data_IF_106185751096
#
_entry.id   IF_106185751096
#
_cell.length_a   1.000
_cell.length_b   1.000
_cell.length_c   1.000
_cell.angle_alpha   90.00
_cell.angle_beta   90.00
_cell.angle_gamma   90.00
#
_symmetry.space_group_name_H-M   'P 1'
#
loop_
_entity.id
_entity.type
_entity.pdbx_description
1 polymer ?
#
# COMPACT_ATOMS: atom_id res chain seq x y z
N UNK A 1 8.04 69.94 43.22
CA UNK A 1 8.87 69.12 43.03
C UNK A 1 7.54 67.92 42.27
N UNK A 2 8.28 67.73 40.80
CA UNK A 2 7.20 67.27 39.76
C UNK A 2 8.26 66.45 39.02
N UNK A 3 8.15 64.86 39.06
CA UNK A 3 8.42 63.91 38.70
C UNK A 3 8.58 63.38 37.16
N UNK A 4 8.91 63.62 36.48
CA UNK A 4 7.99 63.08 34.73
C UNK A 4 8.59 61.41 34.96
N UNK A 5 7.46 61.09 34.28
CA UNK A 5 6.99 59.41 33.62
C UNK A 5 7.37 59.49 32.89
N UNK A 6 8.74 57.77 33.12
CA UNK A 6 9.03 57.22 31.92
C UNK A 6 8.35 56.01 31.07
N UNK A 7 7.90 55.94 29.87
CA UNK A 7 7.68 54.68 29.23
C UNK A 7 8.14 53.91 28.87
N UNK A 8 8.60 52.52 29.07
CA UNK A 8 9.53 51.59 28.75
C UNK A 8 8.07 50.85 27.53
N UNK A 9 8.22 50.52 26.55
CA UNK A 9 7.50 49.26 25.69
C UNK A 9 8.34 48.10 26.07
N UNK A 10 7.32 46.93 26.25
CA UNK A 10 7.97 45.74 26.12
C UNK A 10 7.53 45.33 25.30
N UNK A 11 8.14 44.53 24.02
CA UNK A 11 7.38 43.87 23.06
C UNK A 11 7.30 42.62 22.81
N UNK A 12 5.89 41.93 23.63
CA UNK A 12 5.20 40.79 23.63
C UNK A 12 5.49 40.06 23.05
N UNK A 13 6.52 38.86 22.04
CA UNK A 13 6.03 38.69 21.03
C UNK A 13 5.08 37.54 21.22
N UNK A 14 4.05 37.39 20.41
CA UNK A 14 2.91 36.10 20.44
C UNK A 14 3.63 34.61 20.10
N UNK A 15 3.28 33.46 21.34
CA UNK A 15 3.74 32.55 20.95
C UNK A 15 2.98 31.69 19.45
N UNK A 16 4.10 31.49 18.96
CA UNK A 16 3.91 30.54 17.66
C UNK A 16 3.71 29.19 18.60
N UNK A 17 2.39 28.91 17.69
CA UNK A 17 1.16 27.60 17.92
C UNK A 17 2.53 26.75 17.35
N UNK A 18 2.94 25.69 18.24
CA UNK A 18 3.47 24.26 17.86
C UNK A 18 2.79 23.46 17.06
N UNK A 19 2.50 23.40 16.01
CA UNK A 19 1.84 22.56 15.32
C UNK A 19 1.90 20.94 14.91
N UNK A 20 3.32 20.61 16.10
CA UNK A 20 3.75 19.71 15.53
C UNK A 20 3.24 18.29 16.63
N UNK A 21 2.58 18.98 17.74
CA UNK A 21 1.74 18.06 18.61
C UNK A 21 0.25 17.37 18.55
N UNK A 22 -0.03 17.08 17.52
CA UNK A 22 -1.10 16.04 16.89
C UNK A 22 -0.87 14.79 17.64
N UNK A 23 -1.17 14.62 19.24
CA UNK A 23 -1.26 13.24 19.50
C UNK A 23 -2.32 12.29 19.07
N UNK A 24 -1.31 11.51 17.71
CA UNK A 24 -2.06 10.63 17.31
C UNK A 24 -2.99 9.51 18.09
N UNK A 25 -4.01 9.45 17.30
CA UNK A 25 -4.82 8.39 18.52
C UNK A 25 -4.90 7.09 18.68
N UNK A 26 -3.18 6.36 19.42
CA UNK A 26 -3.31 4.87 19.77
C UNK A 26 -4.66 4.46 19.80
N UNK A 27 -5.65 4.50 18.57
CA UNK A 27 -6.93 3.29 18.72
C UNK A 27 -6.05 1.87 17.85
N UNK A 28 -6.81 1.19 18.51
CA UNK A 28 -6.01 -0.72 18.17
C UNK A 28 -6.38 -0.39 16.23
N UNK A 29 -5.54 0.08 15.86
CA UNK A 29 -5.68 0.32 14.22
C UNK A 29 -4.61 -1.09 13.83
N UNK A 30 -5.16 -1.96 12.91
CA UNK A 30 -5.06 -3.22 12.28
C UNK A 30 -3.64 -2.57 12.03
N UNK A 31 -2.59 -2.76 11.62
CA UNK A 31 -1.21 -2.77 11.45
C UNK A 31 -1.34 -2.94 10.34
N UNK A 32 -1.95 -2.31 8.69
CA UNK A 32 -2.09 -2.66 7.94
C UNK A 32 -1.44 -3.88 6.84
N UNK A 33 0.34 -3.64 7.31
CA UNK A 33 1.09 -4.30 6.64
C UNK A 33 1.33 -5.57 6.86
N UNK A 34 0.45 -6.36 8.42
CA UNK A 34 0.73 -7.49 9.32
C UNK A 34 -0.81 -8.18 8.81
N UNK A 35 -1.97 -7.52 8.85
CA UNK A 35 -3.29 -8.27 8.71
C UNK A 35 -3.50 -9.31 7.97
N UNK A 36 -3.31 -8.98 6.65
CA UNK A 36 -3.63 -9.95 5.83
C UNK A 36 -2.26 -11.20 4.94
N UNK A 37 -3.10 -12.74 5.34
CA UNK A 37 -1.99 -13.56 4.79
C UNK A 37 -2.47 -13.53 3.04
N UNK A 38 -3.51 -13.43 3.09
CA UNK A 38 -4.09 -13.59 1.23
C UNK A 38 -4.67 -12.27 1.16
N UNK A 39 -4.90 -12.64 -0.20
CA UNK A 39 -6.21 -12.12 -1.16
C UNK A 39 -6.96 -12.59 -2.08
N UNK A 40 -8.34 -12.26 -2.03
CA UNK A 40 -9.00 -12.41 -3.36
C UNK A 40 -9.57 -11.52 -4.39
N UNK A 41 -9.66 -11.60 -5.19
CA UNK A 41 -10.06 -10.28 -5.93
C UNK A 41 -10.80 -10.81 -7.31
N UNK A 42 -12.31 -10.35 -7.11
CA UNK A 42 -13.13 -10.36 -8.12
C UNK A 42 -13.11 -9.59 -9.36
N UNK A 43 -13.52 -9.72 -10.35
CA UNK A 43 -13.46 -8.96 -11.47
C UNK A 43 -12.17 -8.88 -12.62
N UNK A 44 -11.09 -9.86 -11.94
CA UNK A 44 -9.60 -9.84 -12.43
C UNK A 44 -9.95 -10.64 -13.86
N UNK A 45 -10.28 -12.09 -13.95
CA UNK A 45 -10.47 -12.70 -14.47
C UNK A 45 -11.84 -12.44 -15.66
N UNK A 46 -11.80 -12.32 -16.93
CA UNK A 46 -13.30 -12.61 -17.93
C UNK A 46 -13.45 -13.31 -18.05
N UNK A 47 -14.61 -14.17 -18.31
CA UNK A 47 -14.66 -15.39 -18.51
C UNK A 47 -15.79 -15.98 -17.90
N UNK A 48 -16.71 -17.48 -18.29
CA UNK A 48 -17.44 -17.80 -18.08
C UNK A 48 -17.24 -18.66 -17.15
N UNK A 49 -17.92 -18.56 -15.74
CA UNK A 49 -17.30 -19.03 -14.46
C UNK A 49 -16.07 -18.91 -13.91
N UNK A 50 -15.45 -17.43 -14.01
CA UNK A 50 -14.47 -16.73 -13.27
C UNK A 50 -15.08 -15.85 -12.11
N UNK A 51 -14.30 -17.15 -10.91
CA UNK A 51 -14.83 -17.23 -9.07
C UNK A 51 -13.47 -15.82 -9.29
N UNK A 52 -13.70 -15.73 -7.89
CA UNK A 52 -12.39 -14.71 -7.09
C UNK A 52 -10.86 -15.20 -7.71
N UNK A 53 -9.79 -14.20 -8.26
CA UNK A 53 -8.96 -14.88 -7.91
C UNK A 53 -8.14 -14.34 -7.23
N UNK A 54 -7.13 -16.08 -6.31
CA UNK A 54 -6.91 -15.99 -4.68
C UNK A 54 -5.46 -15.43 -5.43
N UNK A 55 -4.37 -14.84 -4.15
CA UNK A 55 -3.45 -14.72 -3.87
C UNK A 55 -2.65 -14.33 -2.82
N UNK A 56 -1.48 -14.97 -2.45
CA UNK A 56 -0.76 -15.19 -1.35
C UNK A 56 0.00 -14.21 -1.00
N UNK A 57 0.34 -13.80 0.00
CA UNK A 57 1.13 -12.76 0.83
C UNK A 57 2.64 -12.94 0.36
N UNK A 58 3.26 -12.14 -0.51
CA UNK A 58 4.71 -12.40 -0.77
C UNK A 58 5.67 -11.56 -0.17
N UNK A 59 7.23 -11.95 -0.12
CA UNK A 59 8.13 -11.32 0.46
C UNK A 59 8.52 -9.92 -0.60
N UNK A 60 8.35 -8.86 0.66
CA UNK A 60 8.83 -7.52 -0.07
C UNK A 60 10.65 -7.96 -0.40
N UNK A 61 11.29 -6.98 -1.52
CA UNK A 61 12.92 -6.82 -0.98
C UNK A 61 13.97 -5.43 -1.40
N UNK A 62 14.40 -5.19 -1.01
CA UNK A 62 14.86 -3.87 -1.05
C UNK A 62 15.54 -3.75 -2.92
N UNK A 63 16.23 -2.34 -3.15
CA UNK A 63 16.56 -2.19 -4.17
C UNK A 63 18.03 -3.16 -4.15
N UNK A 64 18.58 -3.46 -5.48
CA UNK A 64 19.93 -3.95 -5.97
C UNK A 64 20.99 -2.77 -5.95
N UNK A 65 21.83 -2.80 -4.45
CA UNK A 65 22.98 -2.18 -4.52
C UNK A 65 24.30 -2.29 -5.06
N UNK A 66 24.15 -1.68 -6.21
CA UNK A 66 25.74 -1.33 -6.83
C UNK A 66 26.18 -0.29 -5.98
N UNK A 67 26.48 -0.74 -4.40
CA UNK A 67 27.88 -0.13 -3.96
C UNK A 67 29.10 0.02 -4.76
N UNK A 68 29.15 0.99 -5.77
CA UNK A 68 30.18 1.27 -6.66
C UNK A 68 31.83 1.71 -6.00
N UNK A 69 31.16 1.88 -4.41
CA UNK A 69 32.43 2.81 -3.16
C UNK A 69 33.04 1.22 -2.39
N UNK A 70 33.88 0.65 -3.06
CA UNK A 70 34.63 -0.38 -2.16
C UNK A 70 35.41 0.62 -1.39
N UNK A 71 35.26 1.00 0.24
CA UNK A 71 35.68 1.69 1.11
C UNK A 71 35.24 1.36 2.60
N UNK A 72 34.15 1.47 2.79
CA UNK A 72 33.30 1.21 4.06
C UNK A 72 31.79 0.23 3.85
N UNK A 73 32.97 -0.84 4.86
CA UNK A 73 31.35 -1.66 5.31
C UNK A 73 30.60 -1.32 6.44
N UNK A 74 29.41 -0.63 5.34
CA UNK A 74 28.26 -0.25 6.17
C UNK A 74 27.62 -1.34 7.13
N UNK A 75 28.52 -1.79 8.48
CA UNK A 75 27.91 -2.93 9.12
C UNK A 75 26.81 -2.20 10.04
N UNK A 76 25.64 -2.44 9.32
CA UNK A 76 24.20 -1.91 10.05
C UNK A 76 23.34 -2.13 9.04
N UNK A 77 22.78 -3.18 9.00
CA UNK A 77 21.93 -4.01 7.80
C UNK A 77 20.71 -4.28 8.81
N UNK A 78 20.54 -3.32 9.85
CA UNK A 78 19.54 -3.57 10.62
C UNK A 78 18.05 -2.97 9.87
N UNK A 79 17.09 -3.39 9.92
CA UNK A 79 16.07 -2.95 9.48
C UNK A 79 15.65 -2.84 8.19
N UNK A 80 16.60 -3.51 7.08
CA UNK A 80 16.27 -3.54 5.86
C UNK A 80 15.57 -4.84 5.09
N UNK A 81 15.77 -5.81 5.89
CA UNK A 81 14.68 -6.71 6.09
C UNK A 81 13.07 -6.51 5.16
N UNK A 82 13.06 -7.44 4.91
CA UNK A 82 11.25 -7.74 4.47
C UNK A 82 10.56 -7.69 5.49
N UNK A 83 9.33 -7.37 5.69
CA UNK A 83 9.05 -7.38 7.12
C UNK A 83 8.00 -8.88 7.40
N UNK A 84 8.45 -9.30 8.23
CA UNK A 84 7.79 -11.07 7.90
C UNK A 84 6.13 -11.20 7.71
N UNK A 85 6.45 -12.23 6.60
CA UNK A 85 5.05 -12.72 6.10
C UNK A 85 4.15 -12.95 7.49
N UNK A 86 2.78 -12.54 7.44
CA UNK A 86 1.55 -13.07 8.45
C UNK A 86 1.13 -14.47 8.20
N UNK A 87 1.44 -15.24 8.43
CA UNK A 87 0.80 -16.55 8.31
C UNK A 87 -0.36 -16.28 9.28
N UNK A 88 -1.36 -17.51 8.35
CA UNK A 88 -2.58 -17.62 9.19
C UNK A 88 -3.49 -16.32 9.13
N UNK A 89 -3.40 -15.59 9.05
CA UNK A 89 -3.87 -14.20 9.12
C UNK A 89 -5.46 -14.04 8.40
N UNK A 90 -5.43 -12.64 8.45
CA UNK A 90 -7.26 -13.18 7.78
C UNK A 90 -6.76 -13.03 5.96
N UNK A 91 -7.86 -13.30 5.56
CA UNK A 91 -8.39 -13.07 3.64
C UNK A 91 -9.05 -11.70 3.41
N UNK A 92 -8.59 -11.02 3.01
CA UNK A 92 -8.96 -10.23 2.18
C UNK A 92 -9.42 -10.24 1.00
N UNK A 93 -11.08 -9.85 0.78
CA UNK A 93 -12.24 -10.52 0.01
C UNK A 93 -12.25 -9.10 -1.15
N UNK A 94 -12.23 -8.29 -2.03
CA UNK A 94 -11.96 -7.38 -2.78
C UNK A 94 -12.69 -7.13 -4.52
N UNK A 95 -13.30 -6.29 -4.65
CA UNK A 95 -14.19 -6.28 -6.11
C UNK A 95 -13.14 -4.71 -6.53
N UNK A 96 -12.35 -5.76 -7.89
CA UNK A 96 -12.69 -4.26 -8.79
C UNK A 96 -13.47 -3.45 -9.58
N UNK A 97 -13.25 -2.04 -9.37
CA UNK A 97 -14.01 -1.47 -9.81
C UNK A 97 -13.49 -0.83 -11.08
N UNK A 98 -13.50 0.76 -11.32
CA UNK A 98 -12.91 1.39 -12.30
C UNK A 98 -11.39 1.48 -12.45
N UNK A 99 -11.23 1.02 -13.83
CA UNK A 99 -9.70 1.57 -13.91
C UNK A 99 -9.15 2.95 -13.46
N UNK A 100 -8.33 3.22 -12.46
CA UNK A 100 -7.94 4.83 -12.69
C UNK A 100 -6.68 5.49 -13.20
N UNK A 101 -5.72 4.50 -13.34
CA UNK A 101 -4.52 4.64 -14.00
C UNK A 101 -4.16 3.15 -14.75
N UNK A 102 -3.13 3.60 -16.28
CA UNK A 102 -2.38 2.41 -16.77
C UNK A 102 -1.39 3.14 -17.13
N UNK A 103 -0.64 2.50 -17.52
CA UNK A 103 1.34 3.16 -17.73
C UNK A 103 2.23 1.44 -18.43
N UNK A 104 3.58 1.78 -18.74
CA UNK A 104 4.08 0.89 -19.03
C UNK A 104 3.99 -0.27 -17.73
N UNK A 105 4.38 -0.05 -16.80
CA UNK A 105 4.20 -1.05 -15.60
C UNK A 105 2.93 -1.80 -15.20
N UNK A 106 2.08 -1.33 -15.43
CA UNK A 106 0.79 -2.07 -15.39
C UNK A 106 0.20 -1.11 -15.07
N UNK A 107 -1.57 -0.96 -14.48
CA UNK A 107 -2.85 -1.07 -14.29
C UNK A 107 -3.22 -0.74 -12.74
N UNK A 108 -3.36 0.17 -12.32
CA UNK A 108 -3.98 0.37 -11.09
C UNK A 108 -5.62 0.60 -11.32
N UNK A 109 -6.54 0.00 -10.57
CA UNK A 109 -7.72 0.06 -9.99
C UNK A 109 -8.23 0.53 -8.88
N UNK A 110 -9.29 1.18 -8.20
CA UNK A 110 -10.29 0.95 -7.27
C UNK A 110 -10.60 -0.07 -7.24
N UNK A 111 -10.68 -0.61 -5.94
CA UNK A 111 -11.36 -1.96 -5.47
C UNK A 111 -12.57 -1.52 -4.08
N UNK A 112 -13.62 -2.41 -3.89
CA UNK A 112 -14.12 -2.27 -2.96
C UNK A 112 -14.00 -3.44 -1.93
N UNK A 113 -14.03 -3.13 -1.01
CA UNK A 113 -14.22 -4.54 0.56
C UNK A 113 -15.49 -5.23 -0.08
N UNK A 114 -15.50 -6.64 0.47
CA UNK A 114 -16.91 -7.58 -0.04
C UNK A 114 -16.69 -7.73 1.37
N UNK A 115 -15.19 -8.77 1.86
CA UNK A 115 -15.52 -9.24 2.96
C UNK A 115 -14.21 -9.31 3.92
N UNK A 116 -13.87 -9.58 5.08
CA UNK A 116 -12.87 -9.91 5.64
C UNK A 116 -13.29 -11.45 6.20
N UNK A 117 -12.45 -12.28 5.91
CA UNK A 117 -12.62 -13.70 6.59
C UNK A 117 -11.24 -14.29 7.40
N UNK A 118 -11.55 -14.88 9.08
CA UNK A 118 -10.83 -15.56 9.11
C UNK A 118 -10.62 -16.68 8.80
N UNK A 119 -8.76 -17.18 8.47
CA UNK A 119 -8.73 -17.82 8.14
C UNK A 119 -8.67 -19.01 9.08
N UNK A 120 -8.72 -18.84 10.32
CA UNK A 120 -8.29 -19.88 11.63
C UNK A 120 -9.46 -20.60 11.98
N UNK A 121 -11.01 -19.64 11.78
CA UNK A 121 -12.08 -20.46 11.88
C UNK A 121 -13.04 -20.28 10.61
N UNK A 122 -12.73 -19.77 9.63
CA UNK A 122 -13.51 -19.52 8.17
C UNK A 122 -14.62 -18.49 8.11
N UNK A 123 -14.77 -18.19 9.70
CA UNK A 123 -16.05 -16.99 9.62
C UNK A 123 -15.65 -16.05 8.98
N UNK A 124 -16.33 -15.21 8.28
CA UNK A 124 -16.26 -13.43 8.24
C UNK A 124 -16.65 -12.65 9.65
N UNK A 125 -15.50 -12.22 9.63
CA UNK A 125 -15.13 -10.78 10.71
C UNK A 125 -15.66 -9.67 10.33
N UNK A 126 -17.05 -8.80 11.39
CA UNK A 126 -17.36 -7.72 10.89
C UNK A 126 -16.70 -6.11 10.75
N UNK A 127 -16.75 -5.93 9.48
CA UNK A 127 -15.47 -4.94 9.08
C UNK A 127 -15.92 -3.87 10.00
N UNK A 128 -16.77 -3.75 10.82
CA UNK A 128 -16.71 -2.82 11.50
C UNK A 128 -15.57 -2.88 13.06
N UNK A 129 -14.96 -4.22 12.91
CA UNK A 129 -14.23 -4.80 14.12
C UNK A 129 -12.89 -4.53 13.67
N UNK A 130 -12.21 -4.49 12.80
CA UNK A 130 -11.34 -4.23 12.01
C UNK A 130 -11.42 -2.51 11.67
N UNK A 131 -10.41 -1.35 11.78
CA UNK A 131 -10.66 -0.07 11.51
C UNK A 131 -10.33 -0.19 10.28
N UNK A 132 -11.13 -1.45 8.93
CA UNK A 132 -10.56 -1.25 7.80
C UNK A 132 -11.09 -0.20 6.80
N UNK A 133 -10.78 0.08 5.69
CA UNK A 133 -10.78 0.63 5.34
C UNK A 133 -12.14 -0.01 4.04
N UNK A 134 -13.11 0.63 3.42
CA UNK A 134 -14.18 0.11 2.27
C UNK A 134 -13.52 0.11 1.04
N UNK A 135 -12.61 0.92 0.69
CA UNK A 135 -12.36 1.34 -0.34
C UNK A 135 -10.73 0.76 -0.92
N UNK A 136 -9.83 0.36 -1.73
CA UNK A 136 -8.99 0.22 -2.00
C UNK A 136 -8.10 0.58 -2.99
N UNK A 137 -7.16 0.61 -3.47
CA UNK A 137 -6.21 1.03 -4.78
C UNK A 137 -5.58 -0.51 -5.20
N UNK A 138 -5.56 -0.93 -6.14
CA UNK A 138 -5.11 -1.83 -6.25
C UNK A 138 -4.41 -1.73 -7.72
N UNK A 139 -2.63 -2.01 -7.86
CA UNK A 139 -2.05 -1.69 -8.70
C UNK A 139 -1.82 -3.16 -9.09
N UNK A 140 -1.83 -3.87 -10.53
CA UNK A 140 -1.46 -4.47 -10.92
C UNK A 140 -0.55 -4.92 -11.93
N UNK A 141 0.44 -5.52 -11.79
CA UNK A 141 1.71 -5.15 -12.54
C UNK A 141 2.24 -6.38 -13.73
N UNK A 142 2.96 -6.08 -14.77
CA UNK A 142 2.85 -7.62 -15.90
C UNK A 142 4.12 -8.31 -14.99
N UNK A 143 4.38 -9.39 -15.67
CA UNK A 143 4.89 -10.26 -15.33
C UNK A 143 6.42 -9.96 -15.40
N UNK A 144 7.20 -9.07 -15.83
CA UNK A 144 8.52 -8.68 -15.93
C UNK A 144 8.71 -7.48 -15.28
N UNK A 145 7.69 -6.68 -14.73
CA UNK A 145 8.05 -5.93 -13.75
C UNK A 145 7.92 -6.11 -12.34
N UNK A 146 7.50 -7.64 -12.22
CA UNK A 146 7.32 -7.77 -10.37
C UNK A 146 8.49 -7.35 -9.32
N UNK A 147 9.38 -7.47 -9.48
CA UNK A 147 10.59 -6.98 -8.99
C UNK A 147 10.48 -5.75 -9.04
N UNK A 148 10.20 -4.41 -9.81
CA UNK A 148 9.59 -3.66 -9.39
C UNK A 148 8.58 -2.91 -8.24
N UNK A 149 7.52 -3.79 -8.74
CA UNK A 149 6.52 -3.79 -7.73
C UNK A 149 7.01 -4.35 -6.36
N UNK A 150 7.91 -5.16 -6.13
CA UNK A 150 8.53 -6.05 -4.65
C UNK A 150 9.41 -4.81 -3.97
N UNK A 151 9.64 -3.93 -4.71
CA UNK A 151 10.59 -2.65 -4.43
C UNK A 151 9.59 -1.45 -3.60
N UNK A 152 9.00 -1.48 -4.53
CA UNK A 152 8.33 -0.33 -4.08
C UNK A 152 7.42 -0.77 -2.98
N UNK A 153 6.85 -2.73 -3.03
CA UNK A 153 6.21 -2.76 -1.66
C UNK A 153 7.22 -2.53 -0.45
N UNK A 154 8.55 -2.90 -0.55
CA UNK A 154 9.04 -2.96 0.55
C UNK A 154 9.37 -1.65 1.01
N UNK A 155 9.20 -0.36 -0.05
CA UNK A 155 9.36 0.89 0.41
C UNK A 155 8.63 1.26 1.25
N UNK A 156 6.85 1.18 1.10
CA UNK A 156 5.97 1.66 1.75
C UNK A 156 5.98 0.31 3.36
N UNK A 157 6.59 -0.06 3.73
CA UNK A 157 6.92 -1.23 4.27
C UNK A 157 7.86 -0.27 5.34
N UNK A 158 8.56 0.12 5.05
CA UNK A 158 9.67 1.06 5.48
C UNK A 158 9.00 2.36 5.96
N UNK A 159 7.81 2.61 5.27
CA UNK A 159 7.36 4.23 6.17
C UNK A 159 6.16 3.92 6.72
N UNK A 160 6.19 2.54 7.42
CA UNK A 160 5.03 2.62 8.19
C UNK A 160 4.19 3.25 9.05
N UNK A 161 5.29 4.52 9.50
CA UNK A 161 4.78 5.52 10.41
C UNK A 161 4.49 6.73 9.58
N UNK A 162 4.58 6.88 8.45
CA UNK A 162 3.83 7.89 7.44
C UNK A 162 2.52 7.29 6.79
N UNK A 163 2.41 6.22 7.08
CA UNK A 163 1.12 5.78 6.31
C UNK A 163 0.09 6.02 6.62
N UNK A 164 -1.33 6.66 5.69
CA UNK A 164 -2.14 7.11 6.02
C UNK A 164 -2.09 8.73 5.90
N UNK A 165 -0.72 9.40 6.18
CA UNK A 165 -0.65 11.16 6.25
C UNK A 165 0.14 11.40 5.15
N UNK A 166 1.51 10.53 4.58
CA UNK A 166 2.13 11.35 3.73
C UNK A 166 2.78 10.53 2.95
N UNK A 167 2.06 8.88 2.38
CA UNK A 167 2.60 7.99 2.15
C UNK A 167 1.38 6.92 1.92
N UNK A 168 0.33 6.42 1.38
CA UNK A 168 -0.72 5.39 0.89
C UNK A 168 -0.47 4.71 2.14
N UNK A 169 -1.94 3.71 3.15
CA UNK A 169 -1.80 2.60 3.48
C UNK A 169 -1.53 1.36 3.05
N UNK A 170 -0.62 1.12 3.25
CA UNK A 170 -0.27 -0.63 2.40
C UNK A 170 -0.74 -1.55 3.10
N UNK A 171 -1.36 -2.45 2.07
CA UNK A 171 -1.85 -3.74 3.03
C UNK A 171 -1.45 -4.76 2.38
N UNK A 172 -0.30 -4.66 1.39
CA UNK A 172 0.28 -5.55 0.94
C UNK A 172 0.49 -5.84 0.04
N UNK A 173 1.71 -6.77 -0.59
CA UNK A 173 2.25 -7.55 -1.84
C UNK A 173 1.83 -8.86 -2.02
N UNK A 174 0.82 -9.05 -2.97
CA UNK A 174 0.54 -10.35 -3.38
C UNK A 174 0.84 -11.04 -4.61
N UNK A 175 0.87 -12.55 -4.63
CA UNK A 175 1.31 -13.20 -5.97
C UNK A 175 0.81 -13.75 -5.85
N UNK A 176 0.50 -14.73 -7.40
CA UNK A 176 -0.23 -16.11 -7.70
C UNK A 176 0.13 -16.41 -9.14
N UNK A 177 0.68 -17.47 -9.22
CA UNK A 177 0.70 -18.00 -10.56
C UNK A 177 -0.42 -17.91 -11.51
N UNK A 178 -0.40 -16.85 -12.86
CA UNK A 178 -1.54 -17.22 -13.65
C UNK A 178 -1.88 -18.33 -14.04
N UNK A 179 -3.25 -18.26 -13.77
CA UNK A 179 -3.66 -19.69 -14.71
C UNK A 179 -3.63 -19.99 -16.39
N UNK A 180 -3.20 -20.96 -16.78
CA UNK A 180 -2.81 -21.59 -17.69
C UNK A 180 -3.70 -21.55 -18.63
N UNK A 181 -3.50 -20.72 -20.32
CA UNK A 181 -4.43 -20.60 -20.78
C UNK A 181 -5.62 -19.32 -20.95
N UNK A 182 -4.85 -18.40 -19.48
CA UNK A 182 -5.50 -16.91 -19.14
C UNK A 182 -4.34 -15.72 -19.65
N UNK A 183 -4.37 -15.21 -20.80
CA UNK A 183 -3.10 -14.44 -21.38
C UNK A 183 -3.43 -13.22 -21.03
N UNK A 184 -4.80 -12.65 -20.50
CA UNK A 184 -5.30 -11.08 -21.05
C UNK A 184 -6.03 -10.89 -19.67
N UNK A 185 -5.37 -10.21 -18.43
CA UNK A 185 -5.83 -8.87 -17.80
C UNK A 185 -6.33 -7.75 -19.34
N UNK A 186 -7.34 -7.61 -19.26
CA UNK A 186 -7.54 -6.99 -20.85
C UNK A 186 -6.62 -5.35 -20.31
N UNK A 187 -6.28 -4.99 -19.77
CA UNK A 187 -5.78 -4.04 -18.98
C UNK A 187 -4.51 -4.24 -19.42
N UNK A 188 -3.73 -4.78 -20.22
CA UNK A 188 -2.38 -5.34 -20.53
C UNK A 188 -2.00 -5.54 -22.06
N UNK A 189 -3.28 -5.16 -22.32
CA UNK A 189 -3.13 -5.17 -23.86
C UNK A 189 -2.70 -4.03 -24.60
N UNK A 190 -1.65 -4.47 -25.51
CA UNK A 190 -1.22 -3.53 -26.13
C UNK A 190 -2.69 -2.29 -27.13
N UNK A 191 -1.91 -0.93 -27.27
CA UNK A 191 -3.73 -0.50 -27.82
C UNK A 191 -3.32 -1.07 -29.42
N UNK A 192 -5.17 -1.62 -29.13
CA UNK A 192 -4.78 -1.90 -30.67
C UNK A 192 -4.95 -1.02 -31.77
N UNK A 193 -4.28 -0.74 -32.72
CA UNK A 193 -3.78 -0.14 -34.13
C UNK A 193 -5.29 0.41 -34.66
N UNK A 194 -6.23 1.00 -34.14
CA UNK A 194 -7.77 1.57 -34.62
C UNK A 194 -7.05 2.55 -35.42
N UNK A 195 -7.07 2.77 -36.81
CA UNK A 195 -7.27 3.94 -37.37
C UNK A 195 -6.52 4.86 -37.42
N UNK A 196 -4.96 4.55 -37.71
CA UNK A 196 -4.24 6.03 -38.09
C UNK A 196 -4.58 6.10 -40.05
N UNK A 197 -6.04 5.74 -40.45
CA UNK A 197 -6.19 6.06 -41.63
C UNK A 197 -7.21 6.40 -41.72
N UNK A 198 -7.08 8.20 -42.08
CA UNK A 198 -7.72 9.08 -42.56
C UNK A 198 -6.74 9.77 -43.16
#
# INVERSE_FOLDING_TARGET
MTTPTSTSEDTSAEPRANFFNAKVSERHSVNSHSAFSSLSIHGILTGPGSGPFRMNRAESFPANRLSILEDECLTENEGWDALPLPQNKFLLEIELTEQIAHGRIGVTYGARLQRILDRTCGSPIPCSSLESPQEFCVKLVKPQFMRSLAREAWFYEQLAEFQGVVVPRYFGFFVAPLPGGITWIDAWGEPKDEEMSL
#
